data_IF_634587879708
#
_entry.id   IF_634587879708
#
_cell.length_a   1.000
_cell.length_b   1.000
_cell.length_c   1.000
_cell.angle_alpha   90.00
_cell.angle_beta   90.00
_cell.angle_gamma   90.00
#
_symmetry.space_group_name_H-M   'P 1'
#
loop_
_entity.id
_entity.type
_entity.pdbx_description
1 polymer ?
#
# COMPACT_ATOMS: atom_id res chain seq x y z
N UNK A 1 7.21 -9.81 7.88
CA UNK A 1 8.31 -10.31 8.02
C UNK A 1 9.49 -8.83 8.51
N UNK A 2 8.64 -8.49 9.91
CA UNK A 2 9.19 -7.54 10.49
C UNK A 2 10.12 -8.25 11.66
N UNK A 3 9.83 -9.57 11.57
CA UNK A 3 10.87 -10.69 12.47
C UNK A 3 12.43 -10.30 11.50
N UNK A 4 12.78 -9.74 10.14
CA UNK A 4 13.73 -9.92 9.29
C UNK A 4 15.30 -8.75 10.04
N UNK A 5 14.42 -7.84 10.77
CA UNK A 5 15.31 -6.74 11.09
C UNK A 5 15.85 -6.91 12.32
N UNK A 6 14.75 -7.68 12.78
CA UNK A 6 15.10 -8.23 14.78
C UNK A 6 15.76 -9.58 14.25
N UNK A 7 15.44 -9.96 13.73
CA UNK A 7 16.21 -11.34 13.60
C UNK A 7 17.93 -10.79 12.72
N UNK A 8 17.88 -9.92 11.96
CA UNK A 8 19.28 -9.28 11.79
C UNK A 8 19.67 -8.79 12.77
N UNK A 9 19.44 -7.82 13.94
CA UNK A 9 19.85 -7.24 14.74
C UNK A 9 20.29 -8.11 15.90
N UNK A 10 19.42 -8.92 16.42
CA UNK A 10 19.63 -10.35 16.99
C UNK A 10 20.83 -11.10 16.41
N UNK A 11 20.78 -11.46 15.45
CA UNK A 11 21.92 -12.76 14.54
C UNK A 11 23.41 -11.44 15.07
N UNK A 12 23.44 -10.68 14.89
CA UNK A 12 24.47 -9.58 14.79
C UNK A 12 25.05 -9.33 16.29
N UNK A 13 24.01 -9.08 17.36
CA UNK A 13 24.57 -9.12 18.81
C UNK A 13 25.03 -10.21 19.45
N UNK A 14 24.06 -11.41 18.90
CA UNK A 14 24.62 -12.54 19.30
C UNK A 14 26.05 -12.86 18.53
N UNK A 15 26.11 -12.95 17.04
CA UNK A 15 27.60 -13.12 16.85
C UNK A 15 28.61 -12.02 16.90
N UNK A 16 28.12 -11.43 17.99
CA UNK A 16 29.66 -9.99 18.07
C UNK A 16 29.45 -10.68 19.79
N UNK A 17 28.98 -10.88 20.16
CA UNK A 17 28.49 -11.58 21.85
C UNK A 17 29.49 -13.23 21.57
N UNK A 18 29.18 -13.98 20.98
CA UNK A 18 29.80 -15.03 20.47
C UNK A 18 31.32 -14.91 20.54
N UNK A 19 31.37 -14.30 19.49
CA UNK A 19 32.88 -13.54 19.40
C UNK A 19 33.37 -13.27 20.18
N UNK A 20 33.29 -12.73 20.62
CA UNK A 20 33.71 -11.63 22.10
C UNK A 20 34.11 -12.61 22.87
N UNK A 21 33.08 -13.93 23.29
CA UNK A 21 33.63 -14.78 24.07
C UNK A 21 34.34 -15.89 24.09
N UNK A 22 34.40 -16.05 22.28
CA UNK A 22 35.23 -17.65 21.82
C UNK A 22 36.75 -16.60 21.43
N UNK A 23 36.89 -15.02 21.02
CA UNK A 23 38.31 -14.97 20.90
C UNK A 23 38.89 -14.64 22.31
N UNK A 24 38.45 -14.73 23.54
CA UNK A 24 39.44 -14.84 24.64
C UNK A 24 39.65 -16.07 24.92
N UNK A 25 39.81 -17.36 24.04
CA UNK A 25 39.61 -18.70 23.97
C UNK A 25 40.55 -19.22 22.80
N UNK A 26 40.44 -18.36 21.83
CA UNK A 26 41.98 -18.56 20.75
C UNK A 26 40.93 -19.44 20.16
N UNK A 27 39.47 -18.97 19.87
CA UNK A 27 38.53 -20.43 18.85
C UNK A 27 37.90 -19.40 18.19
N UNK A 28 38.20 -19.30 16.55
CA UNK A 28 37.39 -18.28 16.03
C UNK A 28 36.12 -19.17 15.19
N UNK A 29 35.11 -18.79 15.60
CA UNK A 29 33.62 -19.39 15.24
C UNK A 29 33.16 -18.30 14.13
N UNK A 30 33.13 -18.51 12.63
CA UNK A 30 32.50 -18.51 11.49
C UNK A 30 31.29 -18.80 11.40
N UNK A 31 30.11 -17.81 11.93
CA UNK A 31 28.95 -17.92 12.14
C UNK A 31 27.87 -17.53 11.02
N UNK A 32 28.29 -18.17 9.60
CA UNK A 32 27.70 -18.17 8.59
C UNK A 32 26.21 -18.27 8.28
N UNK A 33 25.77 -17.34 8.14
CA UNK A 33 24.45 -17.16 7.84
C UNK A 33 23.90 -17.95 6.61
N UNK A 34 22.89 -19.20 7.14
CA UNK A 34 22.63 -19.68 5.99
C UNK A 34 21.65 -18.48 4.75
N UNK A 35 21.92 -19.21 3.42
CA UNK A 35 21.27 -18.36 2.27
C UNK A 35 19.48 -17.71 3.19
N UNK A 36 19.24 -16.99 2.97
CA UNK A 36 17.68 -16.82 2.78
C UNK A 36 16.99 -17.80 1.88
N UNK A 37 15.95 -17.89 1.95
CA UNK A 37 14.88 -19.08 1.23
C UNK A 37 14.12 -18.63 0.30
N UNK A 38 13.72 -17.26 0.71
CA UNK A 38 13.42 -16.23 -0.23
C UNK A 38 13.76 -14.97 0.28
N UNK A 39 14.27 -13.68 -0.46
CA UNK A 39 14.73 -12.54 -0.31
C UNK A 39 15.82 -12.01 -0.69
N UNK A 40 16.71 -11.09 -0.66
CA UNK A 40 17.96 -10.76 -1.38
C UNK A 40 18.77 -11.19 0.05
N UNK A 41 20.13 -11.33 -0.43
CA UNK A 41 21.67 -11.62 0.96
C UNK A 41 21.29 -10.26 1.79
N UNK A 42 21.09 -9.14 1.44
CA UNK A 42 21.29 -8.21 2.33
C UNK A 42 20.12 -7.15 1.85
N UNK A 43 18.63 -7.65 2.43
CA UNK A 43 17.34 -6.73 2.00
C UNK A 43 17.43 -5.28 2.93
N UNK A 44 17.34 -4.09 2.06
CA UNK A 44 17.45 -3.08 2.81
C UNK A 44 15.96 -3.10 3.33
N UNK A 45 15.65 -2.22 4.46
CA UNK A 45 13.96 -1.88 4.98
C UNK A 45 13.64 -1.57 3.74
N UNK A 46 13.36 -0.50 2.68
CA UNK A 46 13.48 -0.13 2.21
C UNK A 46 12.47 -1.41 1.06
N UNK A 47 13.28 -2.46 1.05
CA UNK A 47 12.56 -3.44 0.05
C UNK A 47 11.69 -4.12 0.45
N UNK A 48 11.47 -4.23 1.75
CA UNK A 48 10.68 -4.49 2.77
C UNK A 48 9.18 -3.88 2.77
N UNK A 49 9.60 -2.54 2.95
CA UNK A 49 8.15 -1.27 2.64
C UNK A 49 7.72 -1.41 1.45
N UNK A 50 8.61 -1.30 0.43
CA UNK A 50 7.95 -1.14 -1.30
C UNK A 50 6.90 -1.31 -1.31
N UNK A 51 7.07 -2.81 -1.43
CA UNK A 51 5.15 -3.21 -2.18
C UNK A 51 4.12 -2.68 -1.03
N UNK A 52 4.13 -2.53 0.12
CA UNK A 52 3.14 -2.00 0.54
C UNK A 52 3.17 -0.42 0.67
N UNK A 53 3.79 0.65 0.29
CA UNK A 53 3.76 1.26 0.13
C UNK A 53 3.52 2.09 -1.60
N UNK A 54 4.39 0.90 -2.62
CA UNK A 54 3.20 1.00 -3.97
C UNK A 54 1.64 1.34 -3.72
N UNK A 55 1.41 0.07 -3.43
CA UNK A 55 0.19 -0.49 -3.31
C UNK A 55 -1.15 0.85 -2.54
N UNK A 56 -0.51 0.65 -1.33
CA UNK A 56 -1.34 1.93 -0.59
C UNK A 56 -1.22 3.84 -1.19
N UNK A 57 -0.20 4.07 -2.09
CA UNK A 57 -0.26 5.02 -2.48
C UNK A 57 -1.33 4.86 -3.60
N UNK A 58 -0.96 3.75 -4.57
CA UNK A 58 -2.24 3.81 -5.71
C UNK A 58 -3.71 4.02 -4.87
N UNK A 59 -3.91 3.01 -4.21
CA UNK A 59 -5.09 3.37 -3.47
C UNK A 59 -5.60 4.28 -2.85
N UNK A 60 -4.77 5.00 -2.07
CA UNK A 60 -5.21 6.43 -1.96
C UNK A 60 -5.50 7.44 -2.67
N UNK A 61 -4.66 7.35 -4.01
CA UNK A 61 -4.82 8.63 -5.11
C UNK A 61 -6.26 8.15 -5.42
N UNK A 62 -6.71 6.56 -5.83
CA UNK A 62 -7.51 6.26 -6.56
C UNK A 62 -8.97 6.64 -5.77
N UNK A 63 -8.99 6.48 -4.37
CA UNK A 63 -9.57 6.68 -3.22
C UNK A 63 -10.30 8.34 -3.54
N UNK A 64 -8.88 9.18 -3.40
CA UNK A 64 -8.99 11.06 -3.27
C UNK A 64 -9.68 11.14 -4.71
N UNK A 65 -9.00 10.49 -5.68
CA UNK A 65 -9.22 11.20 -7.27
C UNK A 65 -10.74 11.39 -7.51
N UNK A 66 -11.86 9.81 -7.43
CA UNK A 66 -12.56 9.12 -7.24
C UNK A 66 -13.57 9.87 -6.81
N UNK A 67 -13.37 10.18 -5.38
CA UNK A 67 -14.04 11.24 -4.27
C UNK A 67 -14.27 12.64 -4.75
N UNK A 68 -13.62 12.85 -5.11
CA UNK A 68 -13.80 13.91 -5.34
C UNK A 68 -14.13 14.86 -7.22
N UNK A 69 -13.58 13.91 -7.84
CA UNK A 69 -14.55 14.14 -9.31
C UNK A 69 -15.56 13.95 -9.27
N UNK A 70 -16.60 12.92 -8.61
CA UNK A 70 -17.88 12.88 -8.35
C UNK A 70 -18.24 13.81 -7.89
N UNK A 71 -17.82 14.96 -6.70
CA UNK A 71 -18.57 15.60 -6.01
C UNK A 71 -18.16 16.90 -6.52
N UNK A 72 -17.23 17.40 -7.44
CA UNK A 72 -17.03 18.40 -8.44
C UNK A 72 -18.28 18.23 -9.32
N UNK A 73 -18.19 17.46 -10.33
CA UNK A 73 -19.44 17.04 -10.94
C UNK A 73 -20.67 17.24 -10.61
N UNK A 74 -20.96 17.14 -9.60
CA UNK A 74 -22.18 17.43 -8.78
C UNK A 74 -22.59 18.90 -8.40
N UNK A 75 -21.43 19.39 -7.83
CA UNK A 75 -21.51 21.13 -7.61
C UNK A 75 -21.10 22.21 -8.92
N UNK A 76 -20.57 21.25 -9.70
CA UNK A 76 -20.66 21.90 -11.38
C UNK A 76 -21.65 21.96 -11.87
N UNK A 77 -22.40 20.92 -11.26
CA UNK A 77 -23.93 20.66 -12.24
C UNK A 77 -23.77 19.96 -13.56
N UNK A 78 -22.74 19.62 -13.56
CA UNK A 78 -22.45 18.25 -14.84
C UNK A 78 -23.24 17.41 -15.11
N UNK A 79 -23.26 16.96 -13.95
CA UNK A 79 -24.47 15.19 -13.66
C UNK A 79 -25.81 15.93 -14.05
N UNK A 80 -26.46 17.12 -13.75
CA UNK A 80 -27.61 17.25 -13.65
C UNK A 80 -27.81 17.44 -15.06
N UNK A 81 -26.67 17.87 -15.90
CA UNK A 81 -27.04 18.21 -17.18
C UNK A 81 -26.75 16.65 -18.22
N UNK A 82 -26.04 15.60 -17.93
CA UNK A 82 -26.16 14.37 -18.53
C UNK A 82 -27.13 13.61 -18.29
N UNK A 83 -27.45 13.31 -16.77
CA UNK A 83 -29.29 13.18 -16.31
C UNK A 83 -30.51 14.04 -17.20
N UNK A 84 -30.16 14.93 -17.68
CA UNK A 84 -31.00 16.05 -18.59
C UNK A 84 -31.16 15.51 -20.29
N UNK A 85 -29.82 14.93 -20.59
CA UNK A 85 -29.53 14.64 -21.56
C UNK A 85 -30.41 12.73 -21.61
N UNK A 86 -30.62 12.42 -20.61
CA UNK A 86 -31.49 10.96 -21.00
C UNK A 86 -30.52 9.95 -19.93
N UNK A 87 -28.94 9.74 -19.55
CA UNK A 87 -28.65 8.83 -19.36
C UNK A 87 -28.94 8.04 -18.07
N UNK A 88 -28.70 6.79 -18.22
CA UNK A 88 -29.08 6.64 -16.76
C UNK A 88 -27.62 6.72 -15.92
N UNK A 89 -27.93 6.35 -14.52
CA UNK A 89 -27.00 6.44 -13.06
C UNK A 89 -26.24 5.60 -13.46
N UNK A 90 -26.43 4.63 -13.58
CA UNK A 90 -25.48 3.23 -13.89
C UNK A 90 -24.60 3.52 -15.18
N UNK A 91 -25.06 4.07 -16.00
CA UNK A 91 -23.93 4.37 -17.24
C UNK A 91 -23.12 5.45 -16.60
N UNK A 92 -23.19 6.33 -16.14
CA UNK A 92 -22.30 7.40 -15.56
C UNK A 92 -21.34 6.94 -14.62
N UNK A 93 -21.41 5.70 -13.62
CA UNK A 93 -20.70 4.80 -12.63
C UNK A 93 -20.27 4.32 -13.39
N UNK A 94 -20.57 3.45 -14.51
CA UNK A 94 -19.86 2.83 -15.43
C UNK A 94 -18.94 3.12 -16.25
N UNK A 95 -18.98 4.55 -16.68
CA UNK A 95 -18.54 5.56 -17.83
C UNK A 95 -17.00 5.88 -16.85
N UNK A 96 -17.51 6.77 -15.43
CA UNK A 96 -16.50 6.80 -14.59
C UNK A 96 -15.27 5.81 -14.49
N UNK A 97 -15.70 4.82 -13.78
CA UNK A 97 -15.39 3.53 -13.16
C UNK A 97 -14.30 2.69 -14.27
N UNK A 98 -14.86 2.82 -15.66
CA UNK A 98 -13.89 2.90 -16.60
C UNK A 98 -12.37 3.81 -17.00
N UNK A 99 -12.80 5.18 -17.02
CA UNK A 99 -12.22 6.25 -17.04
C UNK A 99 -10.76 6.30 -16.05
N UNK A 100 -11.19 6.32 -14.91
CA UNK A 100 -10.44 5.82 -13.40
C UNK A 100 -9.73 4.64 -13.60
N UNK A 101 -9.97 3.77 -13.79
CA UNK A 101 -9.37 2.34 -14.27
C UNK A 101 -8.14 2.79 -15.05
N UNK A 102 -8.37 3.39 -16.35
CA UNK A 102 -7.35 3.91 -17.32
C UNK A 102 -6.38 4.40 -16.47
N UNK A 103 -6.78 5.47 -15.71
CA UNK A 103 -5.95 6.57 -14.78
C UNK A 103 -5.12 5.40 -13.77
N UNK A 104 -5.65 5.15 -13.02
CA UNK A 104 -5.28 3.59 -12.34
C UNK A 104 -4.48 2.53 -13.19
N UNK A 105 -4.00 2.50 -14.27
CA UNK A 105 -3.48 1.40 -14.84
C UNK A 105 -2.38 2.08 -15.16
N UNK A 106 -2.30 3.30 -15.58
CA UNK A 106 -1.49 4.38 -15.65
C UNK A 106 -0.54 4.40 -14.66
N UNK A 107 -0.96 5.13 -13.04
CA UNK A 107 -0.72 5.46 -12.19
C UNK A 107 0.47 4.20 -11.51
N UNK A 108 -0.20 2.85 -11.41
CA UNK A 108 0.53 1.80 -11.20
C UNK A 108 1.93 1.15 -12.18
N UNK A 109 1.43 1.31 -13.14
CA UNK A 109 2.85 1.10 -14.07
C UNK A 109 3.86 2.56 -13.65
N UNK A 110 3.61 3.44 -13.60
CA UNK A 110 4.19 4.34 -13.46
C UNK A 110 5.08 4.30 -12.18
N UNK A 111 4.61 4.12 -11.24
CA UNK A 111 4.81 3.51 -9.19
C UNK A 111 5.15 2.55 -9.55
N UNK A 112 5.48 1.38 -9.88
CA UNK A 112 6.32 0.34 -10.27
C UNK A 112 7.86 0.62 -10.78
N UNK A 113 7.45 1.63 -12.14
CA UNK A 113 8.66 1.56 -12.99
C UNK A 113 9.28 2.35 -12.39
N UNK A 114 9.23 3.48 -11.08
CA UNK A 114 9.60 4.30 -10.97
C UNK A 114 10.45 3.60 -9.55
N UNK A 115 9.89 2.41 -8.86
CA UNK A 115 10.14 1.50 -7.79
C UNK A 115 11.59 0.86 -8.56
N UNK A 116 11.57 0.77 -9.42
CA UNK A 116 12.35 -0.27 -9.89
C UNK A 116 13.61 0.26 -10.54
N UNK A 117 13.33 1.38 -11.17
CA UNK A 117 14.39 1.63 -11.83
C UNK A 117 15.22 3.15 -11.19
N UNK A 118 14.20 3.55 -10.56
CA UNK A 118 14.32 5.53 -10.09
C UNK A 118 14.63 4.82 -8.33
N UNK A 119 14.66 3.81 -7.59
CA UNK A 119 15.08 3.65 -6.63
C UNK A 119 15.87 2.42 -6.50
N UNK A 120 15.69 1.67 -7.66
CA UNK A 120 16.76 0.59 -7.44
C UNK A 120 16.47 -0.83 -6.73
N UNK A 121 14.78 -0.62 -6.53
CA UNK A 121 14.19 -1.37 -5.03
C UNK A 121 14.39 -3.53 -5.57
N UNK A 122 14.69 -4.02 -5.28
CA UNK A 122 14.45 -5.71 -5.42
C UNK A 122 12.92 -6.13 -5.63
N UNK A 123 12.11 -5.96 -6.58
CA UNK A 123 10.91 -6.47 -6.30
C UNK A 123 11.48 -8.17 -6.81
N UNK A 124 11.65 -9.24 -5.68
CA UNK A 124 11.86 -10.23 -5.72
C UNK A 124 9.90 -11.21 -5.57
N UNK A 125 9.75 -12.07 -7.04
CA UNK A 125 8.51 -12.19 -7.14
C UNK A 125 7.88 -11.56 -8.56
N UNK A 126 6.84 -11.98 -8.79
CA UNK A 126 6.31 -11.78 -10.24
C UNK A 126 5.84 -10.36 -10.03
N UNK A 127 6.23 -9.46 -10.45
CA UNK A 127 5.77 -7.77 -11.01
C UNK A 127 4.57 -7.83 -11.64
N UNK A 128 3.61 -8.95 -12.64
CA UNK A 128 2.62 -8.90 -12.85
C UNK A 128 1.64 -9.49 -11.60
N UNK A 129 1.94 -10.05 -11.19
CA UNK A 129 0.95 -10.42 -9.26
C UNK A 129 1.39 -8.79 -8.72
N UNK A 130 2.19 -8.41 -8.64
CA UNK A 130 2.16 -7.24 -7.79
C UNK A 130 1.18 -6.10 -8.67
N UNK A 131 1.51 -5.82 -9.81
CA UNK A 131 0.54 -5.31 -10.86
C UNK A 131 -0.84 -5.09 -10.40
N UNK A 132 -1.13 -6.46 -10.83
CA UNK A 132 -2.53 -6.88 -10.47
C UNK A 132 -3.06 -7.21 -9.37
N UNK A 133 -2.35 -7.03 -7.95
CA UNK A 133 -3.25 -6.98 -7.25
C UNK A 133 -3.21 -5.11 -6.57
N UNK A 134 -2.16 -4.29 -6.96
CA UNK A 134 -2.36 -2.66 -7.01
C UNK A 134 -3.58 -2.42 -7.60
N UNK A 135 -3.93 -3.42 -8.79
CA UNK A 135 -4.89 -3.06 -9.75
C UNK A 135 -6.13 -3.16 -8.72
N UNK A 136 -6.45 -4.17 -8.02
CA UNK A 136 -7.85 -4.69 -7.72
C UNK A 136 -7.64 -4.07 -6.39
N UNK A 137 -6.51 -3.98 -5.33
CA UNK A 137 -6.74 -2.83 -4.52
C UNK A 137 -7.50 -1.13 -4.77
N UNK A 138 -6.55 -0.47 -5.84
CA UNK A 138 -7.13 0.56 -6.41
C UNK A 138 -8.55 0.89 -6.87
N UNK A 139 -9.24 -0.76 -7.50
CA UNK A 139 -10.52 -0.62 -7.72
C UNK A 139 -11.68 -0.71 -6.45
N UNK A 140 -11.20 -1.46 -5.64
CA UNK A 140 -11.36 -1.03 -4.14
C UNK A 140 -11.58 -0.05 -3.48
N UNK A 141 -10.93 0.31 -3.78
CA UNK A 141 -10.17 2.57 -3.04
C UNK A 141 -11.46 3.27 -3.78
N UNK A 142 -11.70 2.75 -5.56
CA UNK A 142 -12.51 3.76 -6.14
C UNK A 142 -13.77 3.37 -5.89
N UNK A 143 -14.50 2.48 -5.65
CA UNK A 143 -15.39 2.11 -4.89
C UNK A 143 -15.84 2.84 -3.30
N UNK A 144 -15.09 2.66 -2.70
CA UNK A 144 -14.93 3.48 -1.66
C UNK A 144 -15.17 4.99 -1.74
N UNK A 145 -14.09 5.47 -2.10
CA UNK A 145 -14.01 6.63 -3.23
C UNK A 145 -15.92 6.93 -3.59
N UNK A 146 -16.30 6.66 -4.40
CA UNK A 146 -17.90 6.73 -4.85
C UNK A 146 -18.89 6.82 -3.58
N UNK A 147 -18.72 5.86 -2.30
CA UNK A 147 -19.48 5.81 -1.29
C UNK A 147 -19.26 6.75 -0.86
N UNK A 148 -18.11 7.61 -0.49
CA UNK A 148 -17.68 8.79 0.09
C UNK A 148 -17.99 10.48 -0.71
N UNK A 149 -18.38 9.85 -1.87
CA UNK A 149 -19.07 11.25 -2.92
C UNK A 149 -20.51 11.39 -2.56
N UNK A 150 -21.62 10.33 -2.35
CA UNK A 150 -22.60 10.23 -2.45
C UNK A 150 -22.96 10.99 -1.23
N UNK A 151 -22.31 10.96 -0.23
CA UNK A 151 -22.19 11.89 1.14
C UNK A 151 -21.65 13.06 1.09
N UNK A 152 -20.70 13.27 0.65
CA UNK A 152 -20.03 14.59 0.68
C UNK A 152 -20.80 15.61 -0.29
N UNK A 153 -20.56 17.17 0.46
CA UNK A 153 -21.17 18.17 -0.77
C UNK A 153 -20.24 18.93 -0.94
N UNK A 154 -19.46 19.22 -0.60
CA UNK A 154 -18.02 19.72 -1.40
C UNK A 154 -17.00 18.65 -2.08
N UNK A 155 -15.98 19.31 -2.39
CA UNK A 155 -14.86 18.46 -2.54
C UNK A 155 -13.85 18.38 -1.25
N UNK A 156 -13.57 19.59 -0.72
CA UNK A 156 -13.13 19.90 0.49
C UNK A 156 -13.58 18.88 1.93
N UNK A 157 -15.02 18.78 1.63
CA UNK A 157 -15.76 17.71 2.79
C UNK A 157 -15.37 16.54 2.38
N UNK A 158 -15.03 15.77 1.17
CA UNK A 158 -14.80 14.44 0.53
C UNK A 158 -13.42 14.19 0.92
N UNK A 159 -12.58 15.36 0.81
CA UNK A 159 -11.32 15.12 0.99
C UNK A 159 -11.02 14.91 2.69
N UNK A 160 -12.05 15.56 3.64
CA UNK A 160 -11.95 15.92 5.07
C UNK A 160 -12.30 14.02 5.26
N UNK A 161 -13.62 13.74 4.82
CA UNK A 161 -13.75 12.40 4.86
C UNK A 161 -13.00 11.34 4.66
N UNK A 162 -12.19 11.32 3.98
CA UNK A 162 -11.05 10.36 3.06
C UNK A 162 -9.86 10.22 4.12
N UNK A 163 -9.36 11.27 5.37
CA UNK A 163 -8.52 11.18 5.97
C UNK A 163 -9.04 10.06 7.01
N UNK A 164 -10.11 10.30 7.75
CA UNK A 164 -10.62 9.11 8.87
C UNK A 164 -10.43 7.37 8.27
N UNK A 165 -10.27 7.46 6.71
CA UNK A 165 -10.22 6.10 6.49
C UNK A 165 -9.10 6.03 6.41
N UNK A 166 -8.23 6.72 5.45
CA UNK A 166 -6.47 6.32 5.25
C UNK A 166 -5.49 6.42 6.39
N UNK A 167 -6.33 7.24 7.37
CA UNK A 167 -5.30 6.84 8.44
C UNK A 167 -5.43 5.56 9.42
N UNK A 168 -6.42 4.63 9.45
CA UNK A 168 -6.61 3.94 9.90
C UNK A 168 -5.71 2.88 9.46
N UNK A 169 -6.38 2.70 8.21
CA UNK A 169 -5.69 1.77 7.11
C UNK A 169 -4.30 1.66 7.10
N UNK A 170 -3.45 2.75 6.89
CA UNK A 170 -2.52 3.29 7.41
C UNK A 170 -1.51 2.43 8.37
N UNK A 171 -2.23 2.37 9.51
CA UNK A 171 -1.87 2.14 10.79
C UNK A 171 -1.95 0.63 11.26
N UNK A 172 -2.81 0.34 10.49
CA UNK A 172 -3.57 -1.10 10.70
C UNK A 172 -3.04 -2.17 9.65
N UNK A 173 -2.40 -1.99 8.54
CA UNK A 173 -2.45 -2.44 7.35
C UNK A 173 -0.75 -3.12 7.60
N UNK A 174 0.09 -2.81 8.62
CA UNK A 174 1.20 -3.64 8.71
C UNK A 174 2.78 -3.51 7.94
N UNK A 175 2.47 -2.04 7.67
CA UNK A 175 3.46 -1.17 6.71
C UNK A 175 4.28 -1.02 7.04
N UNK A 176 3.62 -0.16 7.88
CA UNK A 176 4.76 0.96 9.17
C UNK A 176 5.32 0.23 10.29
N UNK A 177 4.83 -0.57 10.60
CA UNK A 177 4.94 -1.79 12.27
C UNK A 177 4.30 -3.38 11.85
N UNK A 178 4.70 -4.34 12.54
CA UNK A 178 4.36 -5.00 12.35
C UNK A 178 3.18 -5.49 13.14
N UNK A 179 2.40 -6.36 12.77
CA UNK A 179 1.01 -6.50 13.05
C UNK A 179 0.94 -7.07 14.50
N UNK A 180 1.90 -8.19 14.88
CA UNK A 180 2.34 -8.20 16.26
C UNK A 180 2.39 -7.68 17.32
N UNK A 181 2.81 -6.69 17.08
CA UNK A 181 3.14 -5.43 17.87
C UNK A 181 2.03 -4.46 18.27
N UNK A 182 1.06 -4.52 17.59
CA UNK A 182 -0.53 -4.07 17.92
C UNK A 182 -1.32 -4.93 19.13
N UNK A 183 -1.70 -3.88 19.75
CA UNK A 183 -2.86 -4.62 20.94
C UNK A 183 -3.36 -5.72 20.65
N UNK A 184 -3.68 -6.80 21.54
CA UNK A 184 -4.53 -8.08 20.94
C UNK A 184 -5.87 -7.69 20.66
N UNK A 185 -6.32 -7.07 21.00
CA UNK A 185 -7.63 -6.59 20.52
C UNK A 185 -7.60 -5.60 18.88
N UNK A 186 -6.95 -4.58 18.60
CA UNK A 186 -6.69 -4.38 17.39
C UNK A 186 -6.42 -5.16 16.25
N UNK A 187 -5.72 -6.41 16.63
CA UNK A 187 -5.49 -7.06 15.46
C UNK A 187 -6.16 -7.83 14.87
N UNK A 188 -7.66 -7.93 15.49
CA UNK A 188 -7.99 -8.93 14.17
C UNK A 188 -9.13 -7.79 13.22
N UNK A 189 -8.58 -6.56 13.65
CA UNK A 189 -8.81 -5.27 12.91
C UNK A 189 -7.69 -5.10 11.62
N UNK A 190 -6.52 -5.58 12.09
CA UNK A 190 -5.83 -5.00 10.87
C UNK A 190 -5.66 -6.43 10.19
N UNK A 191 -6.25 -7.51 10.68
CA UNK A 191 -6.16 -9.04 9.59
C UNK A 191 -7.35 -8.46 8.53
N UNK A 192 -8.19 -7.74 8.87
CA UNK A 192 -9.04 -7.65 7.83
C UNK A 192 -8.60 -6.35 6.80
N UNK A 193 -7.47 -5.55 6.98
CA UNK A 193 -7.25 -4.54 6.62
C UNK A 193 -6.81 -4.83 5.07
N UNK A 194 -6.62 -4.27 3.65
CA UNK A 194 -5.99 -4.75 2.89
C UNK A 194 -4.41 -4.25 2.76
#
# INVERSE_FOLDING_TARGET
>A
NSNQQITNTIIINVRDAANAAFESQGISLSITRAEPIYGAQDPQFIDFLAPGIITMVCAMFSLILTSMAFVGERYDGTLDRVFAAGTKPSEVLVGHLIAFSTILVGQVFVVIFISRYGFNIMIEGSILLLFLLALLLGWAAMCFGLLVSSKAKSEFQAMQVNMPIIFPVLLLSGILWPTEALPEWIQPFSWAMP
#
